data_IF_043522258222
#
_entry.id   IF_043522258222
#
_cell.length_a   1.000
_cell.length_b   1.000
_cell.length_c   1.000
_cell.angle_alpha   90.00
_cell.angle_beta   90.00
_cell.angle_gamma   90.00
#
_symmetry.space_group_name_H-M   'P 1'
#
loop_
_entity.id
_entity.type
_entity.pdbx_description
1 polymer ?
#
# COMPACT_ATOMS: atom_id res chain seq x y z
N UNK A 1 25.80 -11.38 20.53
CA UNK A 1 24.46 -10.59 20.53
C UNK A 1 24.05 -10.85 19.33
N UNK A 2 22.86 -11.69 19.52
CA UNK A 2 21.85 -11.37 17.97
C UNK A 2 21.60 -10.11 17.63
N UNK A 3 22.11 -9.53 16.80
CA UNK A 3 21.61 -8.13 15.92
C UNK A 3 19.96 -8.75 15.66
N UNK A 4 19.43 -8.45 16.42
CA UNK A 4 17.80 -8.78 15.77
C UNK A 4 16.99 -7.85 14.80
N UNK A 5 17.77 -7.43 13.72
CA UNK A 5 17.38 -6.41 12.93
C UNK A 5 15.76 -6.28 12.41
N UNK A 6 15.65 -8.06 12.47
CA UNK A 6 14.81 -8.38 11.79
C UNK A 6 13.23 -8.24 13.06
N UNK A 7 13.50 -8.23 14.34
CA UNK A 7 12.75 -7.97 15.56
C UNK A 7 12.02 -6.32 15.58
N UNK A 8 12.78 -5.76 14.92
CA UNK A 8 12.02 -4.15 14.64
C UNK A 8 10.42 -4.25 14.66
N UNK A 9 9.75 -3.23 15.60
CA UNK A 9 8.85 -2.96 15.44
C UNK A 9 8.36 -2.60 14.01
N UNK A 10 7.26 -2.94 13.46
CA UNK A 10 7.09 -1.88 12.00
C UNK A 10 6.02 -0.70 12.26
N UNK A 11 6.76 0.38 12.15
CA UNK A 11 6.71 1.84 12.11
C UNK A 11 5.92 2.08 10.92
N UNK A 12 4.54 2.78 10.81
CA UNK A 12 4.21 4.05 9.84
C UNK A 12 4.19 5.75 10.29
N UNK A 13 5.38 6.04 9.38
CA UNK A 13 5.63 7.05 10.03
C UNK A 13 4.65 8.91 9.48
N UNK A 14 4.37 8.54 8.60
CA UNK A 14 3.09 9.53 8.31
C UNK A 14 2.04 9.42 9.27
N UNK A 15 1.26 10.74 8.74
CA UNK A 15 0.57 11.74 9.71
C UNK A 15 -1.01 11.56 9.54
N UNK A 16 -1.32 10.56 8.56
CA UNK A 16 -2.42 10.26 8.18
C UNK A 16 -3.44 9.34 9.79
N UNK A 17 -4.35 9.70 9.88
CA UNK A 17 -4.92 8.77 10.82
C UNK A 17 -6.20 8.33 10.31
N UNK A 18 -6.26 8.16 9.06
CA UNK A 18 -7.24 7.65 8.16
C UNK A 18 -7.39 5.98 8.73
N UNK A 19 -8.18 5.17 9.04
CA UNK A 19 -8.39 3.72 9.54
C UNK A 19 -8.36 2.75 8.22
N UNK A 20 -7.53 1.75 8.47
CA UNK A 20 -6.98 0.87 6.90
C UNK A 20 -8.14 0.26 6.38
N UNK A 21 -8.53 0.31 5.54
CA UNK A 21 -9.37 -0.09 4.77
C UNK A 21 -9.10 -0.55 3.37
N UNK A 22 -10.02 -1.79 3.30
CA UNK A 22 -9.36 -2.73 2.13
C UNK A 22 -10.33 -2.93 0.68
N UNK A 23 -9.96 -2.57 -0.08
CA UNK A 23 -10.84 -3.17 -1.32
C UNK A 23 -10.87 -3.81 -2.51
N UNK A 24 -11.45 -5.16 -2.76
CA UNK A 24 -10.60 -5.92 -3.77
C UNK A 24 -11.37 -5.94 -4.82
N UNK A 25 -10.99 -5.75 -6.02
CA UNK A 25 -11.61 -5.95 -7.62
C UNK A 25 -10.59 -7.01 -8.42
N UNK A 26 -11.70 -8.40 -8.34
CA UNK A 26 -10.93 -9.28 -8.82
C UNK A 26 -11.47 -9.42 -10.35
N UNK A 27 -11.56 -9.52 -11.46
CA UNK A 27 -11.69 -9.32 -12.65
C UNK A 27 -10.98 -10.05 -13.82
N UNK A 28 -12.12 -10.79 -14.92
CA UNK A 28 -11.50 -11.06 -15.99
C UNK A 28 -12.17 -10.09 -17.62
N UNK A 29 -12.36 -10.70 -18.74
CA UNK A 29 -12.92 -9.99 -19.80
C UNK A 29 -14.23 -9.99 -19.70
N UNK A 30 -15.09 -11.23 -19.01
CA UNK A 30 -16.52 -10.84 -19.13
C UNK A 30 -17.04 -10.14 -17.27
N UNK A 31 -16.47 -10.79 -16.21
CA UNK A 31 -16.97 -11.16 -14.99
C UNK A 31 -15.97 -9.94 -14.33
N UNK A 32 -16.60 -9.44 -13.33
CA UNK A 32 -16.03 -9.00 -11.96
C UNK A 32 -16.71 -8.86 -10.73
N UNK A 33 -15.80 -9.16 -9.68
CA UNK A 33 -15.90 -9.56 -7.97
C UNK A 33 -15.34 -8.46 -7.53
N UNK A 34 -16.49 -7.74 -6.56
CA UNK A 34 -15.46 -6.92 -5.37
C UNK A 34 -16.02 -7.30 -4.18
N UNK A 35 -15.06 -6.84 -2.96
CA UNK A 35 -15.38 -7.61 -2.08
C UNK A 35 -14.91 -5.95 -1.06
N UNK A 36 -14.88 -5.88 0.46
CA UNK A 36 -13.98 -4.73 1.22
C UNK A 36 -14.42 -5.54 2.50
N UNK A 37 -13.26 -4.61 3.61
CA UNK A 37 -13.26 -4.73 4.63
C UNK A 37 -11.89 -3.76 5.30
N UNK A 38 -11.97 -3.81 7.01
CA UNK A 38 -10.96 -3.61 7.34
C UNK A 38 -9.90 -4.56 7.69
N UNK A 39 -9.97 -5.85 7.68
CA UNK A 39 -9.00 -7.14 7.50
C UNK A 39 -8.35 -7.74 6.43
N UNK A 40 -7.56 -7.85 6.15
CA UNK A 40 -6.93 -8.75 4.98
C UNK A 40 -7.91 -9.71 4.70
N UNK A 41 -8.66 -10.89 6.40
CA UNK A 41 -9.16 -11.84 5.72
C UNK A 41 -10.59 -11.21 5.19
N UNK A 42 -11.19 -10.17 5.26
CA UNK A 42 -12.52 -9.70 4.64
C UNK A 42 -12.74 -9.78 3.41
N UNK A 43 -11.36 -9.91 2.43
CA UNK A 43 -11.62 -9.78 1.38
C UNK A 43 -9.93 -11.16 0.86
N UNK A 44 -9.75 -11.84 1.54
CA UNK A 44 -8.77 -12.49 1.05
C UNK A 44 -9.52 -13.52 0.17
N UNK A 45 -10.74 -14.11 0.62
CA UNK A 45 -11.25 -15.42 -0.09
C UNK A 45 -12.24 -14.85 -1.42
N UNK A 46 -12.11 -13.55 -1.79
CA UNK A 46 -12.19 -13.62 -3.17
C UNK A 46 -10.89 -13.73 -4.19
N UNK A 47 -9.77 -13.23 -3.54
CA UNK A 47 -8.93 -13.60 -4.12
C UNK A 47 -8.66 -14.88 -4.93
N UNK A 48 -8.56 -14.73 -6.36
CA UNK A 48 -8.91 -15.93 -7.34
C UNK A 48 -7.74 -15.49 -8.19
N UNK A 49 -6.78 -16.76 -8.46
CA UNK A 49 -5.62 -17.20 -8.81
C UNK A 49 -5.45 -17.42 -10.52
N UNK A 50 -7.10 -17.51 -11.40
CA UNK A 50 -7.06 -17.38 -12.53
C UNK A 50 -7.64 -16.33 -13.21
N UNK A 51 -7.74 -15.09 -12.20
CA UNK A 51 -7.84 -13.78 -12.46
C UNK A 51 -7.31 -12.82 -12.04
N UNK A 52 -7.41 -11.36 -12.73
CA UNK A 52 -6.98 -10.46 -12.00
C UNK A 52 -7.38 -9.74 -10.87
N UNK A 53 -6.36 -9.48 -9.92
CA UNK A 53 -6.65 -8.94 -8.26
C UNK A 53 -5.90 -8.02 -8.32
N UNK A 54 -6.67 -6.74 -8.27
CA UNK A 54 -6.59 -5.14 -8.03
C UNK A 54 -6.79 -5.36 -6.18
N UNK A 55 -5.83 -5.62 -5.45
CA UNK A 55 -5.98 -4.92 -3.97
C UNK A 55 -5.72 -3.40 -4.13
N UNK A 56 -6.64 -2.86 -3.32
CA UNK A 56 -6.80 -1.53 -2.59
C UNK A 56 -6.46 -1.38 -1.46
N UNK A 57 -5.31 -0.90 -0.86
CA UNK A 57 -5.64 -0.51 0.60
C UNK A 57 -5.02 0.80 1.01
N UNK A 58 -6.57 1.47 1.40
CA UNK A 58 -6.30 2.90 2.28
C UNK A 58 -5.93 3.45 3.72
N UNK A 59 -5.00 3.86 3.77
CA UNK A 59 -4.52 3.52 5.36
C UNK A 59 -3.66 3.02 5.93
N UNK A 60 -2.49 3.35 6.02
CA UNK A 60 -1.26 2.33 6.59
C UNK A 60 -1.18 2.58 7.93
N UNK A 61 -1.71 2.95 8.97
CA UNK A 61 -2.11 2.56 10.30
C UNK A 61 -2.30 1.23 10.99
N UNK A 62 -2.97 0.80 10.43
CA UNK A 62 -2.83 -1.02 10.90
C UNK A 62 -1.79 -1.55 9.96
N UNK A 63 -0.32 -1.33 10.97
CA UNK A 63 0.72 -2.46 10.29
C UNK A 63 0.83 -3.66 10.01
N UNK A 64 0.27 -4.61 11.08
CA UNK A 64 -0.27 -5.77 11.02
C UNK A 64 -0.92 -6.24 9.80
N UNK A 65 -1.85 -5.62 9.80
CA UNK A 65 -3.00 -5.83 8.07
C UNK A 65 -2.10 -5.82 6.88
N UNK A 66 -0.77 -4.52 6.79
CA UNK A 66 0.08 -4.41 5.77
C UNK A 66 0.96 -5.50 6.20
N UNK A 67 1.23 -6.23 7.14
CA UNK A 67 2.33 -7.07 7.11
C UNK A 67 1.52 -8.46 6.83
N UNK A 68 0.51 -8.89 6.94
CA UNK A 68 -0.33 -10.25 6.43
C UNK A 68 -0.61 -10.15 4.75
N UNK A 69 -1.26 -8.36 4.27
CA UNK A 69 -1.11 -8.69 2.91
C UNK A 69 0.53 -8.88 1.98
N UNK A 70 1.66 -8.15 2.65
CA UNK A 70 2.76 -8.27 2.01
C UNK A 70 3.55 -9.63 2.48
N UNK A 71 3.16 -10.69 3.17
CA UNK A 71 3.57 -11.83 3.68
C UNK A 71 2.49 -12.69 2.65
N UNK A 72 1.56 -12.41 2.52
CA UNK A 72 0.49 -13.72 1.88
C UNK A 72 0.97 -13.62 0.20
N UNK A 73 1.37 -12.17 -0.38
CA UNK A 73 2.18 -12.00 -2.07
C UNK A 73 3.55 -12.13 -1.50
N UNK A 74 4.51 -12.59 -0.71
CA UNK A 74 6.06 -13.01 -0.64
C UNK A 74 6.46 -11.65 -1.04
N UNK A 75 6.15 -10.31 -0.89
CA UNK A 75 6.64 -8.92 -0.84
C UNK A 75 7.73 -8.95 0.61
N UNK A 76 9.34 -8.73 0.27
CA UNK A 76 10.31 -8.47 0.73
C UNK A 76 9.65 -7.78 2.25
N UNK A 77 10.45 -7.77 3.04
CA UNK A 77 10.62 -6.74 4.48
C UNK A 77 10.74 -5.46 4.58
N UNK A 78 12.31 -5.18 3.31
CA UNK A 78 12.39 -4.21 3.12
C UNK A 78 11.65 -3.15 2.03
N UNK A 79 10.95 -3.94 1.43
CA UNK A 79 9.33 -3.04 0.68
C UNK A 79 8.64 -2.96 1.50
N UNK A 80 8.28 -3.77 2.66
CA UNK A 80 7.23 -3.36 3.37
C UNK A 80 7.61 -2.39 4.18
N UNK A 81 8.91 -2.15 5.13
CA UNK A 81 9.44 -1.01 5.71
C UNK A 81 9.15 0.48 4.65
N UNK A 82 9.73 0.53 3.31
CA UNK A 82 9.37 1.41 2.45
C UNK A 82 7.89 1.80 2.15
N UNK A 83 6.90 0.90 2.30
CA UNK A 83 6.08 1.45 1.73
C UNK A 83 5.03 2.66 3.40
N UNK A 84 5.74 1.67 4.17
CA UNK A 84 4.92 2.35 5.95
C UNK A 84 5.80 3.94 5.87
N UNK A 85 6.90 3.92 4.98
CA UNK A 85 7.91 4.88 5.11
C UNK A 85 7.03 6.55 4.50
N UNK A 86 6.10 7.15 4.83
CA UNK A 86 5.64 8.41 4.28
C UNK A 86 6.67 9.32 3.78
N UNK A 87 7.87 9.29 3.59
CA UNK A 87 8.82 10.31 3.69
C UNK A 87 9.79 9.30 2.48
N UNK A 88 9.28 8.64 2.04
CA UNK A 88 10.33 7.65 1.12
C UNK A 88 10.74 8.32 -0.23
N UNK A 89 11.58 8.56 -0.88
CA UNK A 89 11.94 9.04 -2.02
C UNK A 89 11.27 8.28 -3.14
N UNK A 90 10.93 9.13 -4.47
CA UNK A 90 10.01 8.25 -5.64
C UNK A 90 11.69 7.50 -6.13
N UNK A 91 10.93 6.11 -6.52
CA UNK A 91 11.58 5.13 -7.19
C UNK A 91 10.61 4.07 -7.56
N UNK A 92 11.10 3.66 -8.82
CA UNK A 92 10.76 1.83 -9.20
C UNK A 92 12.51 0.70 -8.94
N UNK A 93 11.45 -0.12 -8.72
CA UNK A 93 12.30 -1.16 -8.47
C UNK A 93 12.07 -2.33 -8.87
N UNK A 94 13.14 -3.44 -9.45
CA UNK A 94 12.62 -4.67 -10.01
C UNK A 94 12.89 -5.62 -8.84
N UNK A 95 11.97 -6.57 -8.82
CA UNK A 95 12.25 -7.98 -7.88
C UNK A 95 11.75 -9.27 -8.91
N UNK A 96 12.36 -10.40 -8.37
CA UNK A 96 12.32 -11.27 -9.52
C UNK A 96 10.39 -11.74 -9.53
N UNK A 97 9.87 -11.54 -8.84
CA UNK A 97 8.41 -12.15 -8.94
C UNK A 97 7.14 -10.55 -9.26
N UNK A 98 7.65 -9.52 -8.47
CA UNK A 98 6.85 -8.21 -8.71
C UNK A 98 7.79 -6.78 -8.98
N UNK A 99 7.26 -5.68 -9.61
CA UNK A 99 7.80 -4.68 -9.57
C UNK A 99 7.03 -3.67 -8.67
N UNK A 100 8.12 -2.62 -7.83
CA UNK A 100 7.47 -1.95 -6.62
C UNK A 100 7.92 -0.46 -7.10
N UNK A 101 6.66 0.27 -7.13
CA UNK A 101 6.60 1.83 -7.63
C UNK A 101 6.17 2.58 -6.56
N UNK A 102 6.86 3.75 -6.31
CA UNK A 102 7.16 4.75 -4.59
C UNK A 102 6.75 5.69 -5.72
N UNK A 103 5.53 6.96 -5.57
CA UNK A 103 5.46 8.38 -5.67
C UNK A 103 4.60 8.67 -4.97
N UNK A 104 4.39 10.64 -5.48
CA UNK A 104 3.93 11.34 -4.73
C UNK A 104 2.96 11.93 -5.31
N UNK A 105 1.66 12.03 -5.18
CA UNK A 105 0.62 12.65 -5.84
C UNK A 105 0.41 13.56 -5.08
N UNK A 106 0.54 14.97 -6.06
CA UNK A 106 0.21 16.10 -5.38
C UNK A 106 -1.16 16.75 -5.54
N UNK A 107 -2.02 17.41 -4.72
CA UNK A 107 -3.30 17.93 -4.60
C UNK A 107 -3.51 19.16 -4.07
N UNK A 108 -4.57 20.36 -4.80
CA UNK A 108 -4.68 21.51 -3.62
C UNK A 108 -5.17 21.54 -2.45
N UNK A 109 -4.81 22.02 -1.78
CA UNK A 109 -5.50 22.16 -0.12
C UNK A 109 -6.64 23.06 -0.68
N UNK A 110 -7.84 22.47 -0.33
CA UNK A 110 -8.93 23.23 -0.88
C UNK A 110 -9.07 24.87 0.48
N UNK A 111 -8.45 24.44 1.63
CA UNK A 111 -8.24 25.76 2.53
C UNK A 111 -7.52 26.86 2.36
N UNK A 112 -6.45 26.75 1.61
CA UNK A 112 -5.68 27.74 1.10
C UNK A 112 -5.95 28.51 0.01
N UNK A 113 -5.80 30.16 0.09
CA UNK A 113 -6.10 30.60 -1.52
C UNK A 113 -5.03 30.90 -1.88
N UNK A 114 -4.73 30.87 -3.19
CA UNK A 114 -4.33 30.43 -4.81
C UNK A 114 -2.80 30.92 -4.31
N UNK A 115 -2.18 30.54 -5.47
CA UNK A 115 -0.85 30.30 -6.02
C UNK A 115 0.49 30.63 -4.85
N UNK A 116 0.39 29.54 -3.93
CA UNK A 116 2.08 29.02 -3.59
C UNK A 116 1.84 27.76 -3.43
N UNK A 117 2.84 27.26 -4.25
CA UNK A 117 3.17 25.99 -4.12
C UNK A 117 3.44 25.54 -2.63
N UNK A 118 3.65 26.49 -1.90
CA UNK A 118 3.01 25.63 -0.08
C UNK A 118 1.69 25.54 0.08
N UNK A 119 0.91 25.45 -0.59
CA UNK A 119 -0.55 25.02 -0.59
C UNK A 119 -0.93 23.70 -0.70
N UNK A 120 0.35 22.94 -1.37
CA UNK A 120 -0.13 21.44 -1.83
C UNK A 120 -0.01 20.63 -1.23
N UNK A 121 -0.90 19.77 -1.00
CA UNK A 121 -0.95 18.33 -0.11
C UNK A 121 -0.32 17.61 -1.13
N UNK A 122 0.44 16.71 -0.09
CA UNK A 122 0.80 15.27 -0.79
C UNK A 122 0.70 14.03 -0.43
N UNK A 123 0.51 13.21 -0.83
CA UNK A 123 0.18 12.01 -0.97
C UNK A 123 1.21 10.93 -1.20
N UNK A 124 1.59 10.25 -0.56
CA UNK A 124 2.81 8.90 -1.35
C UNK A 124 1.86 7.68 -1.77
N UNK A 125 2.52 7.19 -2.63
CA UNK A 125 1.45 6.37 -3.16
C UNK A 125 2.56 4.91 -3.62
N UNK A 126 1.87 3.85 -2.74
CA UNK A 126 2.76 2.50 -2.94
C UNK A 126 1.85 1.68 -4.66
N UNK A 127 2.39 1.20 -5.71
CA UNK A 127 2.19 0.42 -6.20
C UNK A 127 2.77 -1.06 -7.14
N UNK A 128 2.31 -1.86 -6.21
CA UNK A 128 3.06 -3.56 -6.34
C UNK A 128 2.17 -4.25 -7.82
N UNK A 129 3.21 -4.59 -8.98
CA UNK A 129 2.95 -5.58 -9.71
C UNK A 129 3.72 -6.63 -9.90
N UNK A 130 2.13 -7.48 -9.63
CA UNK A 130 3.06 -9.04 -9.02
C UNK A 130 1.96 -9.76 -10.76
N UNK A 131 2.70 -11.00 -10.37
CA UNK A 131 2.12 -12.39 -11.32
C UNK A 131 1.58 -12.67 -10.59
#
# INVERSE_FOLDING_TARGET
MKNNLLSEKLIYTGDSLTPTHLHLCTYNATEMQESSGDTFQSVKETLDNERINWLQVHGLKDTETIREICSHFEIDFLVLQDILNADHPTKIEEHDKYIVLILKIFYPNEHKEDDDLDGLLQQQVCIILGN
#
